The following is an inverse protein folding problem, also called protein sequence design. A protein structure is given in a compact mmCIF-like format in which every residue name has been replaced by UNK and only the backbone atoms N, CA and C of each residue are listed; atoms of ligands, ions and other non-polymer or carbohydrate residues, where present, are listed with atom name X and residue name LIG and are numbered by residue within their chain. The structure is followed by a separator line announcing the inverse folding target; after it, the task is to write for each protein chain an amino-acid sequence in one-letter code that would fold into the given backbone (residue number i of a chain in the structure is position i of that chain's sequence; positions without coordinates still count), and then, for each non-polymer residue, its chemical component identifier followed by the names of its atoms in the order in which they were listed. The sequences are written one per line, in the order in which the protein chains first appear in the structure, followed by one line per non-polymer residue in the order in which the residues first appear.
data_IF_751867313161
#
_entry.id   IF_751867313161
#
_cell.length_a   1.000
_cell.length_b   1.000
_cell.length_c   1.000
_cell.angle_alpha   90.00
_cell.angle_beta   90.00
_cell.angle_gamma   90.00
#
_symmetry.space_group_name_H-M   'P 1'
#
loop_
_entity.id
_entity.type
_entity.pdbx_description
1 polymer ?
#
# COMPACT_ATOMS: atom_id res chain seq x y z
N UNK A 1 14.61 -28.50 -23.03
CA UNK A 1 14.47 -27.01 -22.59
C UNK A 1 12.73 -26.69 -22.72
N UNK A 2 11.52 -26.66 -21.38
CA UNK A 2 10.54 -26.89 -21.78
C UNK A 2 10.24 -25.27 -22.85
N UNK A 3 9.61 -24.74 -23.83
CA UNK A 3 9.35 -23.69 -24.01
C UNK A 3 7.94 -23.30 -22.98
N UNK A 4 8.45 -22.12 -22.29
CA UNK A 4 7.27 -21.56 -21.23
C UNK A 4 6.46 -21.10 -22.43
N UNK A 5 4.79 -21.42 -21.69
CA UNK A 5 3.76 -21.07 -22.56
C UNK A 5 3.58 -19.68 -22.55
N UNK A 6 2.57 -19.11 -23.22
CA UNK A 6 2.71 -17.65 -23.75
C UNK A 6 1.80 -17.30 -22.26
N UNK A 7 1.00 -18.16 -22.19
CA UNK A 7 0.26 -17.86 -20.49
C UNK A 7 0.99 -17.88 -18.88
N UNK A 8 2.20 -19.05 -19.33
CA UNK A 8 2.70 -18.72 -18.03
C UNK A 8 3.83 -17.73 -18.43
N UNK A 9 4.44 -17.13 -19.06
CA UNK A 9 5.12 -15.79 -19.23
C UNK A 9 4.25 -14.61 -18.84
N UNK A 10 3.09 -14.72 -18.91
CA UNK A 10 2.04 -13.45 -18.93
C UNK A 10 1.75 -13.43 -17.64
N UNK A 11 1.08 -14.60 -17.14
CA UNK A 11 1.23 -14.82 -15.69
C UNK A 11 2.21 -14.54 -14.72
N UNK A 12 3.89 -14.80 -15.19
CA UNK A 12 5.17 -14.96 -14.45
C UNK A 12 5.09 -12.89 -14.77
N UNK A 13 4.90 -12.32 -15.56
CA UNK A 13 5.21 -11.23 -15.57
C UNK A 13 4.17 -10.38 -14.79
N UNK A 14 2.72 -10.09 -14.95
CA UNK A 14 2.25 -9.65 -13.84
C UNK A 14 2.01 -10.34 -12.99
N UNK A 15 3.09 -11.25 -11.96
CA UNK A 15 3.11 -11.40 -10.80
C UNK A 15 4.62 -10.40 -10.42
N UNK A 16 5.32 -10.32 -11.11
CA UNK A 16 6.88 -9.73 -11.17
C UNK A 16 6.23 -8.39 -10.67
N UNK A 17 5.09 -7.32 -11.33
CA UNK A 17 5.19 -6.67 -11.43
C UNK A 17 3.96 -6.00 -10.16
N UNK A 18 2.72 -7.01 -9.82
CA UNK A 18 2.40 -7.21 -8.47
C UNK A 18 3.29 -7.01 -7.47
N UNK A 19 4.85 -7.73 -7.16
CA UNK A 19 5.44 -7.74 -6.28
C UNK A 19 6.38 -5.82 -6.72
N UNK A 20 6.53 -5.74 -7.81
CA UNK A 20 7.12 -4.01 -7.85
C UNK A 20 6.09 -3.11 -7.06
N UNK A 21 4.69 -2.89 -6.98
CA UNK A 21 3.58 -2.42 -6.58
C UNK A 21 3.66 -2.58 -5.28
N UNK A 22 3.91 -3.54 -4.46
CA UNK A 22 3.93 -3.99 -3.07
C UNK A 22 5.53 -3.55 -3.04
N UNK A 23 6.24 -3.52 -3.18
CA UNK A 23 7.71 -2.73 -3.07
C UNK A 23 7.87 -1.31 -3.06
N UNK A 24 7.25 -0.71 -3.79
CA UNK A 24 6.85 0.90 -4.15
C UNK A 24 5.92 1.45 -2.97
N UNK A 25 4.76 0.77 -2.89
CA UNK A 25 3.93 0.76 -1.64
C UNK A 25 4.87 1.07 -0.40
N UNK A 26 5.31 0.02 -0.08
CA UNK A 26 5.91 -0.03 1.09
C UNK A 26 7.15 1.19 1.26
N UNK A 27 7.92 1.41 0.27
CA UNK A 27 9.03 2.46 0.10
C UNK A 27 8.07 3.63 -0.04
N UNK A 28 7.08 4.10 -0.20
CA UNK A 28 6.26 5.71 -0.20
C UNK A 28 5.46 5.57 1.65
N UNK A 29 5.29 4.24 2.07
CA UNK A 29 4.67 4.09 3.50
C UNK A 29 5.56 4.40 4.53
N UNK A 30 7.39 4.31 3.84
CA UNK A 30 8.71 4.58 5.03
C UNK A 30 8.56 5.95 4.90
N UNK A 31 8.78 6.56 3.80
CA UNK A 31 8.91 8.16 3.45
C UNK A 31 8.22 8.62 4.02
N UNK A 32 6.40 8.81 3.98
CA UNK A 32 5.59 9.21 4.09
C UNK A 32 5.23 9.50 5.86
N UNK A 33 5.78 7.99 6.80
CA UNK A 33 6.22 8.06 7.96
C UNK A 33 7.40 8.93 8.52
N UNK A 34 7.97 8.76 7.50
CA UNK A 34 9.27 10.15 7.99
C UNK A 34 9.13 11.24 7.54
N UNK A 35 8.34 11.85 6.71
CA UNK A 35 7.81 13.09 6.50
C UNK A 35 6.75 13.42 7.72
N UNK A 36 5.85 12.78 7.81
CA UNK A 36 5.15 12.77 9.31
C UNK A 36 6.00 13.23 11.15
N UNK A 37 6.94 12.49 10.71
CA UNK A 37 7.48 12.68 11.81
C UNK A 37 8.54 14.22 11.87
N UNK A 38 8.62 13.75 10.99
CA UNK A 38 9.77 15.63 10.61
C UNK A 38 8.47 16.91 10.79
N UNK A 39 7.33 16.60 10.07
CA UNK A 39 6.17 17.46 10.67
C UNK A 39 5.78 18.05 12.05
N UNK A 40 5.88 16.68 12.80
CA UNK A 40 5.69 16.85 14.00
C UNK A 40 6.82 17.35 14.88
N UNK A 41 7.88 17.56 14.48
CA UNK A 41 8.95 18.76 15.23
C UNK A 41 8.72 20.22 15.14
N UNK A 42 8.48 20.34 13.54
CA UNK A 42 7.82 21.55 13.41
C UNK A 42 6.56 22.28 13.92
N UNK A 43 5.34 21.28 13.59
CA UNK A 43 4.54 21.60 14.38
C UNK A 43 3.51 20.67 15.99
N UNK A 44 3.45 21.70 16.47
CA UNK A 44 3.07 21.27 18.20
C UNK A 44 1.65 21.11 17.99
N UNK A 45 0.97 19.97 17.83
CA UNK A 45 -0.61 19.27 17.97
C UNK A 45 -1.35 19.96 18.73
N UNK A 46 -2.39 20.28 18.86
CA UNK A 46 -3.54 20.85 19.70
C UNK A 46 -3.45 19.58 21.00
N UNK A 47 -3.90 20.31 22.02
CA UNK A 47 -4.10 19.69 23.39
C UNK A 47 -5.74 18.97 22.89
N UNK A 48 -5.50 17.71 23.46
CA UNK A 48 -6.66 16.64 23.79
C UNK A 48 -8.12 17.29 24.02
N UNK A 49 -9.01 17.95 23.96
CA UNK A 49 -10.17 18.42 24.33
C UNK A 49 -10.15 19.73 24.29
N UNK A 50 -9.42 20.25 23.52
CA UNK A 50 -9.08 21.81 23.40
C UNK A 50 -10.97 23.06 23.36
N UNK A 51 -11.31 21.78 22.05
CA UNK A 51 -12.79 22.19 21.55
C UNK A 51 -13.81 22.36 22.98
N UNK A 52 -13.65 21.87 24.16
CA UNK A 52 -14.54 22.51 25.67
C UNK A 52 -14.75 20.73 26.33
N UNK A 53 -15.29 20.66 27.61
CA UNK A 53 -15.27 19.45 28.48
C UNK A 53 -16.54 18.83 28.10
N UNK A 54 -17.54 19.32 27.11
CA UNK A 54 -18.44 18.69 26.89
C UNK A 54 -18.75 17.47 25.85
N UNK A 55 -17.26 17.15 25.12
CA UNK A 55 -17.06 16.12 23.48
C UNK A 55 -17.38 14.77 24.36
N UNK A 56 -17.05 14.67 26.11
CA UNK A 56 -16.46 13.32 26.36
C UNK A 56 -17.04 13.15 27.43
N UNK A 57 -18.28 13.24 27.93
CA UNK A 57 -19.19 13.03 29.19
C UNK A 57 -18.91 11.66 29.63
N UNK A 58 -17.90 11.28 30.44
CA UNK A 58 -17.33 9.77 31.07
C UNK A 58 -16.34 9.46 30.76
N UNK A 59 -15.69 10.16 30.15
CA UNK A 59 -14.53 10.05 29.19
C UNK A 59 -13.62 9.65 30.62
N UNK A 60 -12.84 7.92 30.16
CA UNK A 60 -11.78 7.55 30.79
C UNK A 60 -10.72 8.66 31.48
N UNK A 61 -10.75 8.68 33.01
CA UNK A 61 -9.59 9.50 33.69
C UNK A 61 -7.94 9.23 33.19
N UNK A 62 -7.80 8.33 33.04
CA UNK A 62 -6.64 8.34 32.22
C UNK A 62 -6.37 8.26 30.76
N UNK A 63 -6.32 8.91 30.60
CA UNK A 63 -6.25 9.93 29.40
C UNK A 63 -5.13 11.20 29.51
N UNK A 64 -4.05 10.01 28.36
CA UNK A 64 -2.71 10.85 28.10
C UNK A 64 -2.89 12.48 28.17
N UNK A 65 -2.34 13.06 28.89
CA UNK A 65 -2.17 14.85 29.09
C UNK A 65 -1.46 15.40 28.02
N UNK A 66 -1.62 16.50 27.61
CA UNK A 66 -0.51 16.98 26.13
C UNK A 66 0.66 16.83 26.91
N UNK A 67 0.93 17.11 28.27
CA UNK A 67 2.35 17.28 27.88
C UNK A 67 2.79 16.11 28.25
N UNK A 68 2.18 14.74 28.61
CA UNK A 68 3.22 13.62 28.54
C UNK A 68 3.48 12.95 26.92
N UNK A 69 2.31 13.18 26.04
CA UNK A 69 2.34 13.44 24.67
C UNK A 69 3.32 14.14 24.21
N UNK A 70 3.50 15.25 24.33
CA UNK A 70 4.91 16.25 23.97
C UNK A 70 6.18 15.61 24.27
N UNK A 71 6.23 15.82 25.29
CA UNK A 71 7.41 14.81 26.22
C UNK A 71 7.91 13.66 25.35
N UNK A 72 6.59 12.32 25.05
CA UNK A 72 7.08 11.66 24.69
C UNK A 72 7.29 11.73 23.15
N UNK A 73 6.80 12.59 22.69
CA UNK A 73 7.19 12.38 20.81
C UNK A 73 8.32 13.32 21.08
N UNK A 74 8.51 14.35 21.32
CA UNK A 74 9.84 15.18 21.54
C UNK A 74 11.50 14.10 21.57
N UNK A 75 11.08 13.03 22.47
CA UNK A 75 12.38 12.88 23.37
C UNK A 75 13.07 12.40 22.72
N UNK A 76 12.58 11.88 21.01
CA UNK A 76 14.03 11.40 19.98
C UNK A 76 14.13 11.66 18.91
N UNK A 77 12.98 12.97 18.44
CA UNK A 77 13.17 12.99 17.39
C UNK A 77 14.93 14.27 17.19
N UNK A 78 15.45 14.13 16.36
CA UNK A 78 16.48 14.29 15.44
C UNK A 78 15.93 15.73 14.86
N UNK A 79 16.59 17.00 15.43
CA UNK A 79 16.26 18.26 14.79
C UNK A 79 17.11 18.20 13.28
N UNK A 80 17.62 17.72 13.45
CA UNK A 80 18.31 17.78 12.10
C UNK A 80 17.40 16.66 10.32
N UNK A 81 16.10 16.75 11.41
CA UNK A 81 15.40 15.93 9.86
C UNK A 81 14.56 17.30 9.20
N UNK A 82 14.31 18.49 9.91
CA UNK A 82 13.86 19.56 9.26
C UNK A 82 14.14 19.92 7.85
N UNK A 83 15.49 19.84 7.88
CA UNK A 83 16.47 20.62 6.92
C UNK A 83 16.21 18.98 5.98
N UNK A 84 15.65 18.03 5.94
CA UNK A 84 15.44 16.73 5.31
C UNK A 84 13.92 16.88 4.72
N UNK A 85 13.37 17.65 5.02
CA UNK A 85 11.78 18.11 4.32
C UNK A 85 11.64 17.93 2.97
N UNK A 86 12.23 18.69 2.64
CA UNK A 86 11.86 19.08 1.09
C UNK A 86 12.72 17.83 0.24
N UNK A 87 13.60 17.24 0.77
CA UNK A 87 14.08 16.48 0.08
C UNK A 87 13.29 14.95 0.12
N UNK A 88 12.91 14.88 1.30
CA UNK A 88 11.61 13.64 1.02
C UNK A 88 10.51 13.76 0.79
N UNK A 89 10.16 15.25 0.51
CA UNK A 89 9.05 15.23 -0.91
C UNK A 89 8.84 15.12 -1.98
N UNK A 90 10.38 15.58 -2.49
CA UNK A 90 10.32 15.04 -3.70
C UNK A 90 11.05 13.90 -3.69
N UNK A 91 11.25 13.14 -3.34
CA UNK A 91 11.21 11.65 -2.56
C UNK A 91 9.80 10.74 -3.28
N UNK A 92 8.73 11.09 -2.29
CA UNK A 92 7.60 10.95 -2.27
C UNK A 92 6.99 11.27 -3.33
N UNK A 93 7.44 12.14 -4.02
CA UNK A 93 7.07 12.64 -5.54
C UNK A 93 7.77 11.70 -6.85
N UNK A 94 8.60 11.15 -6.46
CA UNK A 94 9.25 10.66 -7.93
C UNK A 94 8.41 8.93 -7.31
N UNK A 95 8.65 8.39 -6.12
CA UNK A 95 7.95 7.40 -6.08
C UNK A 95 6.60 7.24 -6.21
N UNK A 96 5.67 8.31 -5.69
CA UNK A 96 4.84 8.40 -6.61
C UNK A 96 4.14 8.13 -8.09
N UNK A 97 4.85 8.81 -9.03
CA UNK A 97 5.16 8.37 -10.39
C UNK A 97 5.49 7.54 -10.51
N UNK A 98 6.56 6.75 -10.51
CA UNK A 98 6.83 5.42 -10.28
C UNK A 98 5.97 4.37 -9.95
N UNK A 99 5.21 4.63 -8.56
CA UNK A 99 4.14 3.75 -8.71
C UNK A 99 2.69 4.12 -9.86
N UNK A 100 2.53 5.02 -9.98
CA UNK A 100 1.58 5.57 -10.89
C UNK A 100 1.90 4.24 -12.78
N UNK A 101 3.49 4.40 -13.07
CA UNK A 101 4.04 3.46 -14.16
C UNK A 101 3.85 1.97 -13.68
N UNK A 102 4.12 1.85 -12.69
CA UNK A 102 3.59 0.23 -12.49
C UNK A 102 2.12 0.07 -12.43
N UNK A 103 1.71 0.80 -12.06
CA UNK A 103 -0.11 0.44 -11.84
C UNK A 103 -0.52 0.40 -12.82
N UNK A 104 -0.24 1.04 -14.28
CA UNK A 104 -0.53 0.86 -16.04
C UNK A 104 0.18 0.03 -16.54
N UNK A 105 1.18 -0.56 -15.87
CA UNK A 105 1.68 -1.55 -16.53
C UNK A 105 1.53 -3.11 -15.77
N UNK A 106 0.70 -3.36 -15.30
CA UNK A 106 -0.04 -3.91 -14.23
C UNK A 106 -1.05 -4.24 -14.37
N UNK A 107 -1.80 -3.09 -14.79
CA UNK A 107 -3.41 -2.78 -15.64
C UNK A 107 -3.17 -3.42 -17.17
N UNK A 108 -2.52 -2.83 -17.99
CA UNK A 108 -1.91 -3.67 -19.37
C UNK A 108 -1.78 -4.81 -19.49
N UNK A 109 -0.64 -5.61 -18.39
CA UNK A 109 -0.22 -6.99 -18.12
C UNK A 109 -1.56 -7.82 -17.98
N UNK A 110 -2.46 -7.35 -17.13
CA UNK A 110 -3.54 -7.78 -16.55
C UNK A 110 -4.68 -8.24 -17.66
N UNK A 111 -4.81 -6.96 -18.47
CA UNK A 111 -5.51 -6.96 -19.66
C UNK A 111 -5.12 -7.64 -20.81
N UNK A 112 -3.76 -8.12 -21.15
CA UNK A 112 -3.41 -9.02 -22.31
C UNK A 112 -3.44 -10.85 -21.83
N UNK A 113 -3.44 -10.62 -20.38
CA UNK A 113 -3.16 -11.82 -19.84
C UNK A 113 -4.77 -12.64 -19.53
N UNK A 114 -6.33 -11.65 -19.65
CA UNK A 114 -7.39 -11.83 -19.30
C UNK A 114 -7.72 -12.37 -21.05
N UNK A 115 -7.11 -11.11 -21.84
CA UNK A 115 -7.45 -11.47 -23.75
C UNK A 115 -6.64 -13.11 -24.12
N UNK A 116 -5.70 -13.04 -23.67
CA UNK A 116 -5.14 -14.46 -23.98
C UNK A 116 -5.98 -15.89 -23.38
N UNK A 117 -6.29 -15.48 -21.95
CA UNK A 117 -7.13 -16.75 -21.69
C UNK A 117 -8.44 -17.19 -22.42
N UNK A 118 -9.00 -15.77 -22.80
CA UNK A 118 -10.25 -15.52 -23.90
C UNK A 118 -10.27 -16.27 -25.13
N UNK A 119 -9.36 -16.30 -25.70
CA UNK A 119 -8.94 -16.55 -26.77
C UNK A 119 -8.06 -17.86 -26.84
N UNK A 120 -8.18 -18.27 -26.01
CA UNK A 120 -7.81 -19.71 -25.56
C UNK A 120 -8.94 -20.59 -25.84
N UNK A 121 -9.60 -21.31 -26.55
CA UNK A 121 -10.72 -21.81 -26.92
C UNK A 121 -10.87 -22.62 -25.89
N UNK A 122 -11.28 -22.45 -24.04
CA UNK A 122 -11.72 -23.90 -23.12
C UNK A 122 -12.16 -24.79 -23.84
N UNK A 123 -11.27 -25.57 -23.98
CA UNK A 123 -10.94 -27.16 -24.03
C UNK A 123 -12.27 -28.08 -23.01
N UNK A 124 -13.39 -27.32 -23.13
CA UNK A 124 -14.60 -28.09 -22.61
C UNK A 124 -14.44 -29.55 -21.72
N UNK A 125 -13.95 -29.45 -20.68
CA UNK A 125 -13.88 -30.55 -20.15
C UNK A 125 -15.29 -31.29 -20.17
N UNK A 126 -15.04 -32.28 -21.44
CA UNK A 126 -16.61 -33.30 -21.11
C UNK A 126 -16.97 -33.30 -19.85
N UNK A 127 -17.81 -33.14 -19.86
CA UNK A 127 -18.77 -33.84 -18.55
C UNK A 127 -19.26 -34.85 -19.01
N UNK A 128 -18.81 -36.38 -19.04
CA UNK A 128 -19.10 -37.41 -19.28
C UNK A 128 -20.19 -37.40 -18.18
N UNK A 129 -20.93 -37.43 -18.21
CA UNK A 129 -22.21 -37.63 -16.93
C UNK A 129 -21.93 -39.33 -17.61
N UNK A 130 -21.41 -39.77 -16.13
CA UNK A 130 -21.46 -41.36 -15.89
C UNK A 130 -22.96 -41.26 -15.14
N UNK A 131 -23.97 -41.84 -16.53
CA UNK A 131 -25.21 -42.38 -16.15
C UNK A 131 -25.14 -43.94 -14.98
N UNK A 132 -25.14 -44.03 -13.66
CA UNK A 132 -25.21 -45.33 -13.62
C UNK A 132 -26.39 -45.96 -13.65
N UNK A 133 -26.33 -46.79 -14.67
CA UNK A 133 -26.89 -48.27 -15.10
C UNK A 133 -26.94 -48.88 -14.25
N UNK A 134 -28.35 -49.02 -13.44
CA UNK A 134 -28.60 -49.92 -12.62
C UNK A 134 -30.14 -49.94 -12.55
N UNK A 135 -30.96 -51.08 -12.98
CA UNK A 135 -30.85 -52.46 -12.77
C UNK A 135 -31.88 -53.15 -11.50
#
# INVERSE_FOLDING_TARGET
MAETSTADRLSDHRAALNAERRRVAHWRRLVRARLDVAIAVITVPEPLGADGDTLLAGADPDVPRHVELLRSLRAGLPMAEVHQLEALRDLDGRLARYQAEVDLAFAAATDRFVEHLADEPVARPARTLVRPDRG
#
